data_IF_831374291635
#
_entry.id   IF_831374291635
#
_cell.length_a   1.000
_cell.length_b   1.000
_cell.length_c   1.000
_cell.angle_alpha   90.00
_cell.angle_beta   90.00
_cell.angle_gamma   90.00
#
_symmetry.space_group_name_H-M   'P 1'
#
loop_
_entity.id
_entity.type
_entity.pdbx_description
1 polymer ?
#
# COMPACT_ATOMS: atom_id res chain seq x y z
N UNK A 1 5.44 8.44 1.24
CA UNK A 1 5.46 8.04 -0.07
C UNK A 1 5.74 7.99 -1.48
N UNK A 2 6.09 7.42 -2.28
CA UNK A 2 5.95 8.28 -3.55
C UNK A 2 4.58 7.93 -4.44
N UNK A 3 3.72 8.42 -4.93
CA UNK A 3 2.77 8.55 -5.38
C UNK A 3 3.29 8.22 -7.01
N UNK A 4 2.95 6.86 -7.18
CA UNK A 4 2.80 5.85 -8.22
C UNK A 4 1.85 5.97 -9.31
N UNK A 5 0.95 7.51 -9.02
CA UNK A 5 -0.59 7.09 -10.22
C UNK A 5 -0.21 8.62 -10.56
N UNK A 6 -0.84 8.78 -11.55
CA UNK A 6 -0.75 10.14 -12.81
C UNK A 6 -2.10 10.88 -11.41
N UNK A 7 -2.25 12.63 -11.44
CA UNK A 7 -3.88 12.61 -11.12
C UNK A 7 -4.87 12.36 -11.74
N UNK A 8 -5.27 11.72 -12.97
CA UNK A 8 -6.18 10.74 -12.98
C UNK A 8 -6.52 9.27 -12.62
N UNK A 9 -5.84 9.18 -11.90
CA UNK A 9 -5.71 7.70 -10.93
C UNK A 9 -4.94 6.72 -12.06
N UNK A 10 -4.33 6.56 -12.95
CA UNK A 10 -3.72 6.04 -14.02
C UNK A 10 -2.11 6.02 -13.73
N UNK A 11 -1.69 4.76 -13.89
CA UNK A 11 -0.07 3.65 -13.25
C UNK A 11 1.27 5.28 -14.02
N UNK A 12 1.72 5.82 -13.65
CA UNK A 12 2.67 6.53 -14.04
C UNK A 12 3.80 5.76 -14.09
N UNK A 13 4.29 5.16 -15.48
CA UNK A 13 4.99 4.49 -15.80
C UNK A 13 6.39 5.04 -15.24
N UNK A 14 6.37 6.21 -15.24
CA UNK A 14 8.21 7.28 -14.88
C UNK A 14 8.25 7.25 -13.75
N UNK A 15 7.22 7.30 -12.83
CA UNK A 15 7.45 7.32 -11.50
C UNK A 15 7.49 5.96 -10.84
N UNK A 16 7.10 5.04 -11.48
CA UNK A 16 7.17 3.26 -11.34
C UNK A 16 9.14 3.36 -11.79
N UNK A 17 9.34 3.64 -12.78
CA UNK A 17 10.68 3.09 -12.83
C UNK A 17 11.89 4.02 -11.77
N UNK A 18 11.69 5.07 -11.83
CA UNK A 18 12.46 5.85 -10.04
C UNK A 18 11.89 5.00 -9.70
N UNK A 19 10.69 4.85 -8.82
CA UNK A 19 10.69 3.55 -7.61
C UNK A 19 11.13 2.55 -7.89
N UNK A 20 11.59 1.83 -8.97
CA UNK A 20 12.12 0.53 -8.71
C UNK A 20 13.96 0.90 -8.62
N UNK A 21 14.51 2.51 -9.61
CA UNK A 21 15.67 2.61 -8.65
C UNK A 21 15.93 3.01 -7.62
N UNK A 22 15.08 3.25 -6.66
CA UNK A 22 15.01 3.57 -5.08
C UNK A 22 15.30 2.39 -4.60
N UNK A 23 14.09 1.18 -4.57
CA UNK A 23 14.30 0.19 -4.51
C UNK A 23 15.65 -0.65 -4.70
N UNK A 24 16.16 -0.25 -5.66
CA UNK A 24 17.75 -0.84 -6.42
C UNK A 24 18.74 -0.40 -5.28
N UNK A 25 18.48 1.24 -4.99
CA UNK A 25 19.71 1.90 -4.33
C UNK A 25 19.69 1.71 -2.54
N UNK A 26 18.32 1.30 -2.34
CA UNK A 26 17.84 0.75 -1.08
C UNK A 26 18.49 -0.89 -0.43
N UNK A 27 17.81 -1.75 -1.62
CA UNK A 27 18.34 -3.08 -1.62
C UNK A 27 19.62 -3.36 -1.94
N UNK A 28 20.27 -3.04 -2.25
CA UNK A 28 21.47 -3.60 -3.16
C UNK A 28 22.74 -2.58 -3.20
N UNK A 29 22.59 -1.20 -2.31
CA UNK A 29 23.67 -0.27 -2.40
C UNK A 29 24.01 0.35 -3.86
N UNK A 30 23.26 0.12 -4.27
CA UNK A 30 23.68 0.97 -5.86
C UNK A 30 23.84 2.24 -5.73
N UNK A 31 24.99 2.51 -6.32
CA UNK A 31 25.84 3.73 -5.93
C UNK A 31 27.36 3.61 -5.43
N UNK A 32 27.24 2.34 -4.57
CA UNK A 32 28.31 2.44 -4.03
C UNK A 32 28.48 0.86 -4.71
N UNK A 33 27.94 -0.47 -5.18
CA UNK A 33 28.87 -1.19 -6.03
C UNK A 33 27.95 -0.87 -7.43
N UNK A 34 28.52 -1.55 -8.79
CA UNK A 34 28.33 -1.06 -9.73
C UNK A 34 27.41 -1.91 -10.42
N UNK A 35 26.93 -1.58 -11.38
CA UNK A 35 25.60 -1.80 -12.14
C UNK A 35 26.22 -3.70 -12.30
N UNK A 36 26.79 -3.87 -13.11
CA UNK A 36 27.44 -4.92 -13.64
C UNK A 36 27.71 -6.30 -12.63
N UNK A 37 27.86 -5.69 -11.12
CA UNK A 37 28.23 -6.52 -10.34
C UNK A 37 26.52 -6.75 -9.60
N UNK A 38 25.62 -5.79 -9.75
CA UNK A 38 24.82 -6.75 -9.33
C UNK A 38 23.79 -6.91 -10.09
N UNK A 39 23.72 -6.83 -11.75
CA UNK A 39 23.32 -7.34 -12.70
C UNK A 39 21.24 -7.02 -13.05
N UNK A 40 21.14 -7.32 -13.60
CA UNK A 40 19.70 -7.01 -14.34
C UNK A 40 18.55 -7.76 -14.01
N UNK A 41 18.88 -8.94 -13.28
CA UNK A 41 17.87 -9.90 -12.55
C UNK A 41 17.57 -9.26 -11.17
N UNK A 42 18.56 -8.40 -10.68
CA UNK A 42 17.87 -7.80 -9.10
C UNK A 42 17.30 -6.51 -9.76
N UNK A 43 17.45 -5.88 -10.52
CA UNK A 43 16.85 -4.83 -10.84
C UNK A 43 15.28 -5.03 -11.73
N UNK A 44 15.39 -6.18 -12.09
CA UNK A 44 14.03 -6.79 -12.78
C UNK A 44 12.64 -7.39 -11.51
N UNK A 45 13.84 -7.52 -10.25
CA UNK A 45 12.93 -8.01 -9.27
C UNK A 45 12.38 -6.93 -8.34
N UNK A 46 13.73 -5.73 -8.35
CA UNK A 46 12.77 -4.01 -8.11
C UNK A 46 11.72 -3.46 -8.67
N UNK A 47 11.71 -3.73 -10.42
CA UNK A 47 10.84 -3.38 -11.12
C UNK A 47 9.46 -4.27 -10.67
N UNK A 48 9.41 -5.19 -11.04
CA UNK A 48 8.21 -5.95 -10.26
C UNK A 48 7.77 -5.86 -8.67
N UNK A 49 8.83 -5.29 -8.08
CA UNK A 49 7.82 -4.58 -6.92
C UNK A 49 7.09 -3.49 -6.95
N UNK A 50 8.01 -2.45 -7.28
CA UNK A 50 7.52 -1.44 -8.01
C UNK A 50 5.87 -1.40 -8.92
N UNK A 51 6.01 -2.54 -9.32
CA UNK A 51 4.76 -2.36 -10.47
C UNK A 51 3.38 -3.12 -9.39
N UNK A 52 3.88 -3.81 -8.65
CA UNK A 52 3.24 -4.36 -7.52
C UNK A 52 2.48 -3.52 -6.51
N UNK A 53 3.82 -1.92 -6.20
CA UNK A 53 2.83 -1.52 -5.51
C UNK A 53 2.00 0.04 -6.19
N UNK A 54 2.40 0.15 -7.24
CA UNK A 54 1.28 0.97 -8.28
C UNK A 54 0.26 0.32 -8.63
N UNK A 55 0.06 -1.23 -8.74
CA UNK A 55 -1.08 -1.66 -8.79
C UNK A 55 -2.02 -1.66 -7.60
N UNK A 56 -1.27 -1.83 -6.51
CA UNK A 56 -2.16 -1.51 -5.00
C UNK A 56 -2.22 -0.40 -4.62
N UNK A 57 -1.80 0.79 -5.06
CA UNK A 57 -2.16 2.03 -5.22
C UNK A 57 -3.31 2.57 -6.12
N UNK A 58 -3.16 2.14 -7.41
CA UNK A 58 -4.42 1.95 -8.14
C UNK A 58 -5.48 1.11 -8.09
N UNK A 59 -5.48 -0.09 -6.94
CA UNK A 59 -6.82 -0.53 -6.63
C UNK A 59 -7.21 0.15 -5.57
N UNK A 60 -6.73 0.70 -4.66
CA UNK A 60 -7.23 1.48 -3.39
C UNK A 60 -8.11 2.82 -4.02
N UNK A 61 -7.24 3.62 -5.35
CA UNK A 61 -7.83 4.89 -6.08
C UNK A 61 -9.22 4.35 -7.08
N UNK A 62 -9.46 3.30 -7.03
CA UNK A 62 -10.13 3.01 -8.03
C UNK A 62 -11.22 2.51 -7.03
N UNK A 63 -11.42 2.53 -5.93
CA UNK A 63 -12.67 2.76 -4.91
C UNK A 63 -12.97 3.67 -5.26
N UNK A 64 -14.68 4.33 -5.15
CA UNK A 64 -14.63 5.67 -5.23
C UNK A 64 -15.12 6.48 -3.79
N UNK A 65 -13.90 7.85 -3.59
CA UNK A 65 -14.24 8.08 -2.43
C UNK A 65 -15.15 8.24 -1.81
N UNK A 66 -16.72 8.60 -2.12
CA UNK A 66 -17.93 8.06 -1.37
C UNK A 66 -17.88 6.95 -0.69
N UNK A 67 -17.79 5.66 -1.61
CA UNK A 67 -18.04 4.39 -1.03
C UNK A 67 -16.83 4.10 -0.07
N UNK A 68 -15.11 4.69 -0.44
CA UNK A 68 -14.16 3.97 1.12
C UNK A 68 -14.56 5.23 1.98
N UNK A 69 -15.25 6.58 1.93
CA UNK A 69 -15.83 7.37 3.03
C UNK A 69 -16.80 6.79 3.78
N UNK A 70 -17.82 6.27 3.47
CA UNK A 70 -18.99 5.26 3.69
C UNK A 70 -18.70 4.01 4.53
N UNK A 71 -17.73 3.15 3.95
CA UNK A 71 -17.13 2.17 4.71
C UNK A 71 -16.02 2.65 6.12
N UNK A 72 -15.22 3.83 5.49
CA UNK A 72 -14.96 4.35 7.25
C UNK A 72 -15.80 4.47 8.10
N UNK A 73 -16.89 4.75 7.40
CA UNK A 73 -17.71 5.39 8.88
C UNK A 73 -18.32 4.30 9.43
N UNK A 74 -18.28 3.43 8.43
CA UNK A 74 -19.51 1.76 9.18
C UNK A 74 -18.10 1.03 9.88
N UNK A 75 -16.98 1.02 9.74
CA UNK A 75 -15.72 0.29 10.41
C UNK A 75 -15.79 1.24 12.11
N UNK A 76 -15.72 2.63 11.83
CA UNK A 76 -15.80 3.98 13.36
C UNK A 76 -17.16 3.20 13.93
N UNK A 77 -18.45 2.94 13.78
CA UNK A 77 -19.59 2.77 14.02
C UNK A 77 -19.43 1.46 14.48
N UNK A 78 -18.77 0.51 13.87
CA UNK A 78 -18.60 -1.00 14.51
C UNK A 78 -17.92 -1.20 15.34
N UNK A 79 -16.77 -0.39 15.61
CA UNK A 79 -15.68 -0.44 16.71
C UNK A 79 -16.54 0.48 17.74
N UNK A 80 -17.23 1.31 17.63
CA UNK A 80 -18.12 2.12 18.77
C UNK A 80 -19.00 1.13 19.22
N UNK A 81 -19.46 -0.46 18.60
CA UNK A 81 -20.52 -1.13 19.00
C UNK A 81 -19.79 -1.89 20.07
N UNK A 82 -18.60 -2.63 19.22
CA UNK A 82 -17.87 -3.47 20.43
C UNK A 82 -17.91 -3.40 21.89
N UNK A 83 -17.56 -1.61 21.79
CA UNK A 83 -17.29 -1.26 23.15
C UNK A 83 -18.63 -1.81 23.97
N UNK A 84 -19.68 -2.29 23.57
CA UNK A 84 -21.06 -2.68 24.13
C UNK A 84 -21.31 -3.93 24.43
N UNK A 85 -20.12 -5.05 24.10
CA UNK A 85 -20.27 -6.48 23.75
C UNK A 85 -19.33 -7.00 25.20
N UNK A 86 -20.25 -8.38 25.92
CA UNK A 86 -18.84 -8.45 26.94
C UNK A 86 -18.31 -9.53 26.45
N UNK A 87 -18.14 -9.82 25.14
CA UNK A 87 -17.30 -11.43 25.04
C UNK A 87 -16.15 -10.43 24.02
N UNK A 88 -14.97 -10.36 25.50
CA UNK A 88 -13.90 -9.89 25.52
C UNK A 88 -12.72 -10.48 24.04
N UNK A 89 -13.05 -11.62 24.08
CA UNK A 89 -11.96 -12.18 23.06
C UNK A 89 -12.36 -12.45 21.37
N UNK A 90 -13.52 -11.96 21.49
CA UNK A 90 -14.51 -11.62 19.77
C UNK A 90 -14.04 -10.35 19.24
N UNK A 91 -14.31 -9.21 20.72
CA UNK A 91 -14.14 -8.15 20.40
C UNK A 91 -12.53 -7.46 20.04
N UNK A 92 -11.67 -8.73 21.00
CA UNK A 92 -9.91 -8.06 20.78
C UNK A 92 -9.81 -8.44 19.12
N UNK A 93 -10.17 -9.44 18.82
CA UNK A 93 -10.26 -10.18 17.17
C UNK A 93 -10.38 -8.76 16.47
N UNK A 94 -11.56 -9.16 16.27
CA UNK A 94 -12.75 -7.99 15.82
C UNK A 94 -12.14 -6.58 15.30
N UNK A 95 -11.63 -5.99 16.56
CA UNK A 95 -10.84 -4.98 16.79
C UNK A 95 -9.52 -4.42 16.17
N UNK A 96 -8.94 -5.61 16.27
CA UNK A 96 -7.91 -6.14 15.16
C UNK A 96 -7.87 -5.63 13.72
N UNK A 97 -8.97 -6.67 13.13
CA UNK A 97 -9.10 -6.45 11.67
C UNK A 97 -9.90 -5.00 11.17
N UNK A 98 -10.58 -4.79 12.24
CA UNK A 98 -11.00 -3.24 11.60
C UNK A 98 -9.87 -2.69 11.88
N UNK A 99 -8.90 -1.76 12.67
CA UNK A 99 -7.68 -1.45 12.16
C UNK A 99 -7.04 -1.76 11.34
N UNK A 100 -6.65 -3.13 11.14
CA UNK A 100 -5.92 -3.41 9.58
C UNK A 100 -6.69 -2.85 8.73
N UNK A 101 -8.16 -3.10 8.49
CA UNK A 101 -8.87 -2.92 7.25
C UNK A 101 -8.72 -0.85 7.52
N UNK A 102 -9.22 -0.18 8.29
CA UNK A 102 -9.12 1.49 8.17
C UNK A 102 -7.18 1.78 7.92
N UNK A 103 -6.72 0.83 8.22
CA UNK A 103 -4.76 1.27 8.27
C UNK A 103 -5.02 0.84 6.52
N UNK A 104 -5.74 0.15 5.37
CA UNK A 104 -5.73 -0.61 4.37
C UNK A 104 -6.25 0.82 3.71
N UNK A 105 -7.29 1.67 4.16
CA UNK A 105 -8.43 2.51 3.35
C UNK A 105 -7.77 3.61 3.54
N UNK A 106 -6.98 4.18 4.38
CA UNK A 106 -6.54 5.08 5.17
C UNK A 106 -4.93 5.67 4.25
N UNK A 107 -4.28 4.20 3.75
CA UNK A 107 -3.30 4.74 3.53
C UNK A 107 -3.53 4.64 1.58
#
# INVERSE_FOLDING_TARGET
MTTLLTAAGTIDRAAVMCRAWDLMKINYNFGRLPFRSIGRKCFGSCLRCAWAEARQQAAVAAIPPAVRAERIADLNSEMSNLRYLDDWRHVAVREREIRDELHRLAA
#
